data_IF_618062109500
#
_entry.id   IF_618062109500
#
_cell.length_a   1.000
_cell.length_b   1.000
_cell.length_c   1.000
_cell.angle_alpha   90.00
_cell.angle_beta   90.00
_cell.angle_gamma   90.00
#
_symmetry.space_group_name_H-M   'P 1'
#
loop_
_entity.id
_entity.type
_entity.pdbx_description
1 polymer ?
#
# COMPACT_ATOMS: atom_id res chain seq x y z
N UNK A 1 -23.48 -29.71 -24.10
CA UNK A 1 -22.05 -29.82 -24.19
C UNK A 1 -21.44 -29.28 -22.73
N UNK A 2 -20.21 -30.51 -21.97
CA UNK A 2 -19.88 -29.81 -20.86
C UNK A 2 -18.81 -28.56 -21.27
N UNK A 3 -18.87 -27.45 -19.92
CA UNK A 3 -18.14 -26.56 -20.77
C UNK A 3 -16.71 -27.22 -20.04
N UNK A 4 -15.55 -26.81 -21.04
CA UNK A 4 -14.24 -27.20 -20.79
C UNK A 4 -14.08 -26.27 -19.48
N UNK A 5 -12.86 -27.06 -18.30
CA UNK A 5 -12.46 -26.89 -17.64
C UNK A 5 -12.33 -25.07 -17.13
N UNK A 6 -11.53 -24.90 -18.03
CA UNK A 6 -10.88 -23.65 -18.58
C UNK A 6 -11.96 -22.32 -18.81
N UNK A 7 -13.01 -22.74 -19.32
CA UNK A 7 -14.39 -21.50 -19.34
C UNK A 7 -15.12 -22.03 -17.64
N UNK A 8 -15.14 -22.81 -17.35
CA UNK A 8 -15.34 -22.76 -16.00
C UNK A 8 -14.98 -21.90 -15.32
N UNK A 9 -13.44 -21.92 -15.23
CA UNK A 9 -12.49 -21.04 -14.43
C UNK A 9 -12.37 -19.63 -14.54
N UNK A 10 -12.89 -19.35 -16.13
CA UNK A 10 -12.90 -18.38 -16.65
C UNK A 10 -14.65 -17.60 -16.08
N UNK A 11 -15.63 -18.32 -16.57
CA UNK A 11 -16.39 -17.75 -15.75
C UNK A 11 -16.52 -17.75 -14.40
N UNK A 12 -16.17 -18.44 -13.25
CA UNK A 12 -16.07 -18.39 -11.57
C UNK A 12 -15.60 -16.95 -12.02
N UNK A 13 -14.26 -16.10 -12.34
CA UNK A 13 -13.74 -15.17 -12.22
C UNK A 13 -14.19 -13.96 -12.80
N UNK A 14 -15.07 -14.15 -13.83
CA UNK A 14 -15.82 -12.61 -14.81
C UNK A 14 -17.07 -12.46 -13.93
N UNK A 15 -16.96 -10.67 -14.62
CA UNK A 15 -18.34 -10.36 -14.30
C UNK A 15 -18.42 -10.00 -12.76
N UNK A 16 -17.35 -9.85 -12.00
CA UNK A 16 -17.38 -9.66 -10.39
C UNK A 16 -17.44 -8.09 -10.61
N UNK A 17 -18.08 -7.58 -9.63
CA UNK A 17 -18.68 -6.33 -9.25
C UNK A 17 -18.10 -5.50 -8.06
N UNK A 18 -17.41 -6.73 -7.21
CA UNK A 18 -16.60 -6.46 -6.06
C UNK A 18 -17.91 -6.40 -4.46
N UNK A 19 -17.42 -5.75 -3.73
CA UNK A 19 -18.15 -5.60 -2.11
C UNK A 19 -17.82 -4.24 -1.79
N UNK A 20 -19.08 -4.21 -0.49
CA UNK A 20 -18.51 -2.93 0.15
C UNK A 20 -17.36 -2.59 0.81
N UNK A 21 -17.33 -0.79 0.28
CA UNK A 21 -16.28 -0.39 0.87
C UNK A 21 -16.03 -0.79 2.13
N UNK A 22 -16.95 -0.69 2.99
CA UNK A 22 -17.01 -1.04 4.95
C UNK A 22 -16.63 -2.69 5.39
N UNK A 23 -17.21 -2.85 4.40
CA UNK A 23 -16.42 -4.44 4.65
C UNK A 23 -15.23 -4.79 4.33
N UNK A 24 -15.00 -4.41 3.30
CA UNK A 24 -13.13 -4.18 3.06
C UNK A 24 -12.60 -3.94 4.11
N UNK A 25 -13.26 -2.57 4.52
CA UNK A 25 -12.50 -1.59 5.66
C UNK A 25 -12.49 -2.76 6.80
N UNK A 26 -13.33 -3.26 7.38
CA UNK A 26 -13.91 -4.19 8.09
C UNK A 26 -12.60 -5.27 8.33
N UNK A 27 -12.53 -5.40 6.87
CA UNK A 27 -11.36 -6.86 7.18
C UNK A 27 -10.00 -6.61 7.01
N UNK A 28 -9.69 -5.46 6.45
CA UNK A 28 -8.38 -4.98 7.01
C UNK A 28 -7.97 -4.58 8.44
N UNK A 29 -8.87 -3.90 9.12
CA UNK A 29 -9.36 -4.14 10.15
C UNK A 29 -8.98 -5.26 10.85
N UNK A 30 -8.96 -6.59 10.76
CA UNK A 30 -8.17 -7.26 11.26
C UNK A 30 -6.96 -7.56 11.77
N UNK A 31 -6.25 -7.28 10.45
CA UNK A 31 -4.79 -7.05 10.48
C UNK A 31 -4.15 -6.17 11.26
N UNK A 32 -4.88 -5.29 11.89
CA UNK A 32 -4.56 -4.31 12.75
C UNK A 32 -4.62 -4.13 13.92
N UNK A 33 -5.94 -5.18 14.03
CA UNK A 33 -6.56 -5.42 15.70
C UNK A 33 -5.51 -6.57 16.06
N UNK A 34 -5.23 -7.06 15.19
CA UNK A 34 -4.48 -8.43 15.29
C UNK A 34 -2.64 -8.00 16.08
N UNK A 35 -2.08 -6.95 15.07
CA UNK A 35 -0.64 -6.46 15.61
C UNK A 35 -0.85 -5.53 16.93
N UNK A 36 -2.15 -4.99 16.93
CA UNK A 36 -2.45 -4.67 18.24
C UNK A 36 -2.13 -5.69 19.52
N UNK A 37 -3.14 -6.47 19.22
CA UNK A 37 -2.97 -7.53 20.29
C UNK A 37 -1.56 -8.11 20.42
N UNK A 38 -0.75 -8.62 19.20
CA UNK A 38 0.60 -8.52 19.37
C UNK A 38 1.36 -7.53 20.21
N UNK A 39 1.00 -6.09 19.91
CA UNK A 39 1.94 -5.18 20.57
C UNK A 39 1.04 -5.39 22.08
N UNK A 40 0.23 -5.68 22.64
CA UNK A 40 -0.19 -5.41 23.73
C UNK A 40 0.50 -7.21 24.26
N UNK A 41 0.44 -8.42 24.11
CA UNK A 41 1.15 -9.54 24.81
C UNK A 41 2.24 -8.56 24.79
N UNK A 42 3.17 -8.28 24.07
CA UNK A 42 4.71 -7.98 24.16
C UNK A 42 5.01 -6.89 25.16
N UNK A 43 4.24 -5.51 24.96
CA UNK A 43 4.32 -4.80 25.87
C UNK A 43 3.99 -4.90 27.39
N UNK A 44 3.00 -5.83 27.27
CA UNK A 44 2.54 -5.59 28.60
C UNK A 44 2.98 -7.59 29.17
N UNK A 45 3.41 -7.85 28.94
CA UNK A 45 3.56 -9.71 29.04
C UNK A 45 5.06 -10.24 28.69
N UNK A 46 5.73 -9.67 27.73
CA UNK A 46 6.55 -9.86 27.29
C UNK A 46 6.57 -11.59 26.93
N UNK A 47 5.69 -11.86 26.09
CA UNK A 47 5.22 -12.87 25.93
C UNK A 47 6.02 -13.75 24.88
N UNK A 48 7.30 -12.45 23.79
CA UNK A 48 7.82 -13.14 22.70
C UNK A 48 8.92 -13.51 22.93
N UNK A 49 9.50 -13.02 24.33
CA UNK A 49 10.52 -12.77 24.87
C UNK A 49 11.15 -13.52 26.09
N UNK A 50 11.49 -14.86 25.82
CA UNK A 50 12.21 -15.54 24.97
C UNK A 50 11.14 -15.98 23.96
N UNK A 51 11.66 -16.02 22.45
CA UNK A 51 10.52 -16.61 21.37
C UNK A 51 10.57 -18.39 21.65
N UNK A 52 9.29 -18.53 22.36
CA UNK A 52 9.34 -20.04 22.59
C UNK A 52 8.46 -20.87 21.59
N UNK A 53 7.70 -22.03 22.01
CA UNK A 53 7.10 -22.15 20.53
C UNK A 53 5.66 -21.84 20.85
N UNK A 54 4.97 -21.72 22.17
CA UNK A 54 3.79 -21.16 22.34
C UNK A 54 3.91 -19.58 21.42
N UNK A 55 5.14 -18.45 21.96
CA UNK A 55 5.45 -17.44 20.88
C UNK A 55 4.89 -17.86 19.36
N UNK A 56 5.86 -18.52 18.37
CA UNK A 56 5.60 -18.89 17.22
C UNK A 56 4.02 -19.46 17.10
N UNK A 57 3.18 -20.18 17.64
CA UNK A 57 1.89 -20.22 17.37
C UNK A 57 0.98 -18.96 17.55
N UNK A 58 1.27 -18.45 18.83
CA UNK A 58 0.74 -17.15 18.92
C UNK A 58 1.10 -16.39 17.50
N UNK A 59 2.04 -16.30 17.32
CA UNK A 59 2.52 -15.29 15.98
C UNK A 59 1.90 -15.63 14.68
N UNK A 60 1.88 -17.18 14.34
CA UNK A 60 1.42 -17.40 13.63
C UNK A 60 -0.21 -17.32 13.47
N UNK A 61 -0.83 -17.76 14.48
CA UNK A 61 -2.08 -17.44 14.32
C UNK A 61 -2.76 -15.82 14.23
N UNK A 62 -1.99 -14.88 14.76
CA UNK A 62 -2.56 -13.75 14.30
C UNK A 62 -1.82 -13.08 13.14
N UNK A 63 -0.97 -12.80 12.96
CA UNK A 63 -0.34 -12.39 11.76
C UNK A 63 -0.43 -13.13 10.67
N UNK A 64 -0.97 -14.60 10.60
CA UNK A 64 -1.51 -14.94 9.20
C UNK A 64 -2.73 -15.72 9.33
N UNK A 65 -3.52 -16.68 10.24
CA UNK A 65 -4.39 -17.11 10.63
C UNK A 65 -5.85 -16.16 10.76
N UNK A 66 -5.33 -15.35 11.85
CA UNK A 66 -6.59 -13.99 11.65
C UNK A 66 -6.83 -13.66 10.53
N UNK A 67 -5.97 -12.99 9.40
CA UNK A 67 -5.82 -12.61 8.07
C UNK A 67 -6.47 -13.74 7.03
N UNK A 68 -6.13 -15.12 7.08
CA UNK A 68 -7.17 -15.88 6.67
C UNK A 68 -8.40 -16.38 6.63
N UNK A 69 -8.76 -16.27 8.33
CA UNK A 69 -10.27 -15.89 8.49
C UNK A 69 -10.97 -15.07 8.26
N UNK A 70 -10.69 -13.59 8.17
CA UNK A 70 -10.97 -12.39 7.92
C UNK A 70 -11.34 -12.29 6.57
N UNK A 71 -10.51 -13.27 5.70
CA UNK A 71 -10.80 -13.04 3.89
C UNK A 71 -11.43 -14.43 3.30
N UNK A 72 -11.76 -15.08 4.85
CA UNK A 72 -12.34 -16.76 4.63
C UNK A 72 -13.65 -16.74 5.32
N UNK A 73 -13.66 -17.49 5.97
CA UNK A 73 -14.80 -17.94 7.03
C UNK A 73 -15.56 -17.15 8.06
N UNK A 74 -14.75 -15.91 8.23
CA UNK A 74 -15.25 -14.58 8.85
C UNK A 74 -15.55 -13.59 7.89
N UNK A 75 -15.58 -14.00 6.73
CA UNK A 75 -15.98 -12.79 5.77
C UNK A 75 -17.42 -12.16 6.07
N UNK A 76 -18.37 -13.24 6.54
CA UNK A 76 -19.63 -12.65 6.77
C UNK A 76 -19.86 -12.03 7.84
N UNK A 77 -18.72 -11.85 8.58
CA UNK A 77 -18.85 -11.09 10.13
C UNK A 77 -17.82 -10.85 10.68
N UNK A 78 -16.80 -10.28 9.95
CA UNK A 78 -15.20 -9.15 9.58
C UNK A 78 -15.57 -8.82 11.04
N UNK A 79 -16.18 -7.80 11.82
CA UNK A 79 -16.56 -7.07 13.04
C UNK A 79 -16.54 -8.13 14.42
N UNK A 80 -16.88 -9.33 14.20
CA UNK A 80 -17.02 -10.02 15.07
C UNK A 80 -15.45 -10.91 15.64
N UNK A 81 -14.91 -11.04 13.98
CA UNK A 81 -13.48 -11.43 14.10
C UNK A 81 -12.41 -10.18 15.17
N UNK A 82 -12.96 -8.65 14.82
CA UNK A 82 -12.45 -7.78 15.22
C UNK A 82 -12.50 -7.56 16.83
N UNK A 83 -13.35 -7.77 17.52
CA UNK A 83 -14.06 -7.69 18.74
C UNK A 83 -13.49 -8.87 19.50
N UNK A 84 -13.40 -10.23 19.00
CA UNK A 84 -12.49 -10.84 19.29
C UNK A 84 -11.06 -11.05 19.61
N UNK A 85 -10.62 -9.71 18.92
CA UNK A 85 -9.02 -9.59 18.60
C UNK A 85 -8.86 -8.42 19.82
N UNK A 86 -9.86 -7.16 19.66
CA UNK A 86 -9.65 -6.56 20.53
C UNK A 86 -9.93 -6.40 21.80
N UNK A 87 -11.03 -7.42 22.05
CA UNK A 87 -11.54 -7.39 23.69
C UNK A 87 -10.33 -7.94 24.33
N UNK A 88 -9.65 -8.98 24.16
CA UNK A 88 -8.30 -9.80 24.79
C UNK A 88 -7.39 -8.58 25.34
N UNK A 89 -7.28 -7.80 24.06
CA UNK A 89 -6.04 -5.94 23.96
C UNK A 89 -7.05 -5.73 24.95
N UNK A 90 -7.61 -4.89 25.13
CA UNK A 90 -8.37 -4.07 26.27
C UNK A 90 -8.08 -5.15 27.46
N UNK A 91 -8.17 -6.00 27.86
CA UNK A 91 -8.11 -6.81 29.36
C UNK A 91 -6.71 -6.72 29.48
N UNK A 92 -5.32 -7.18 28.51
CA UNK A 92 -4.16 -7.06 28.62
C UNK A 92 -3.84 -5.51 29.20
N UNK A 93 -4.19 -4.53 28.64
CA UNK A 93 -3.87 -2.94 28.35
C UNK A 93 -4.44 -2.96 30.19
N UNK A 94 -5.57 -3.39 30.63
CA UNK A 94 -6.28 -2.71 32.09
C UNK A 94 -5.82 -3.61 33.09
N UNK A 95 -5.02 -4.35 32.69
CA UNK A 95 -4.13 -5.57 33.29
C UNK A 95 -2.65 -4.86 33.88
N UNK A 96 -2.37 -5.39 35.34
CA UNK A 96 -1.13 -4.97 35.62
C UNK A 96 0.43 -5.14 34.28
N UNK A 97 1.27 -4.06 34.30
CA UNK A 97 2.44 -4.43 33.38
C UNK A 97 3.18 -5.36 34.43
N UNK A 98 3.94 -6.43 33.36
CA UNK A 98 4.70 -7.38 34.33
C UNK A 98 6.08 -6.55 34.65
N UNK A 99 6.75 -5.96 36.13
CA UNK A 99 7.93 -5.02 35.87
C UNK A 99 8.80 -5.66 35.60
N UNK A 100 9.47 -5.39 34.66
CA UNK A 100 10.85 -6.31 33.46
C UNK A 100 11.73 -5.76 34.76
N UNK A 101 12.31 -6.67 35.01
CA UNK A 101 13.56 -6.15 35.90
C UNK A 101 14.29 -5.66 34.97
N UNK A 102 14.57 -4.06 35.02
CA UNK A 102 15.32 -3.37 34.88
C UNK A 102 17.13 -3.77 34.21
N UNK A 103 17.01 -4.41 32.86
CA UNK A 103 18.85 -4.58 32.79
C UNK A 103 19.48 -3.13 33.36
N UNK A 104 20.18 -3.64 34.35
CA UNK A 104 21.12 -2.07 34.85
C UNK A 104 21.94 -1.76 33.49
N UNK A 105 21.67 -0.87 33.44
CA UNK A 105 23.19 -0.59 32.08
C UNK A 105 24.50 -1.07 32.72
N UNK A 106 24.99 -1.85 31.99
CA UNK A 106 26.54 -2.18 32.43
C UNK A 106 27.16 -1.43 32.74
N UNK A 107 27.63 -1.06 34.22
CA UNK A 107 28.77 -0.04 34.24
C UNK A 107 29.51 0.33 32.77
N UNK A 108 30.05 1.94 32.50
CA UNK A 108 30.91 2.03 31.91
C UNK A 108 32.32 1.18 31.82
N UNK A 109 32.60 0.35 31.36
CA UNK A 109 33.78 -0.70 31.57
C UNK A 109 34.83 0.97 31.25
N UNK A 110 35.35 0.92 32.71
CA UNK A 110 36.23 2.07 32.39
C UNK A 110 37.21 2.40 31.36
N UNK A 111 37.38 3.07 30.39
CA UNK A 111 38.34 3.38 29.60
C UNK A 111 39.74 2.70 29.57
N UNK A 112 40.47 2.56 29.33
CA UNK A 112 41.93 2.54 28.80
C UNK A 112 42.31 2.77 27.56
N UNK A 113 42.58 3.40 27.17
CA UNK A 113 43.05 4.29 25.87
C UNK A 113 42.34 5.18 25.55
N UNK A 114 42.62 6.55 25.48
CA UNK A 114 42.00 7.68 24.56
C UNK A 114 42.77 7.48 23.12
N UNK A 115 41.95 7.31 22.03
CA UNK A 115 41.96 7.47 20.70
C UNK A 115 41.02 8.04 19.95
N UNK A 116 41.04 9.75 19.41
CA UNK A 116 40.18 10.60 18.12
C UNK A 116 39.05 10.16 18.34
N UNK A 117 38.27 11.59 18.67
CA UNK A 117 36.42 11.69 18.31
C UNK A 117 35.43 11.15 19.22
N UNK A 118 34.88 11.63 19.52
CA UNK A 118 34.45 11.99 20.54
C UNK A 118 32.78 11.40 19.22
N UNK A 119 32.64 10.55 19.47
CA UNK A 119 30.84 10.23 18.81
C UNK A 119 29.84 10.36 19.48
N UNK A 120 29.53 11.77 19.55
CA UNK A 120 27.88 12.11 19.69
C UNK A 120 27.18 10.89 19.52
N UNK A 121 26.20 10.40 20.08
CA UNK A 121 25.30 9.04 19.97
C UNK A 121 24.83 9.59 19.17
N UNK A 122 25.12 9.27 17.78
CA UNK A 122 24.22 9.75 15.82
C UNK A 122 23.21 9.13 15.88
N UNK A 123 22.25 8.80 16.49
CA UNK A 123 21.19 8.22 16.25
C UNK A 123 20.86 8.30 14.50
N UNK A 124 20.71 7.55 13.85
CA UNK A 124 20.36 7.28 12.40
C UNK A 124 18.50 8.33 12.31
N UNK A 125 19.04 9.98 11.55
CA UNK A 125 17.91 10.96 11.26
C UNK A 125 16.52 10.10 10.91
N UNK A 126 16.31 9.14 10.31
CA UNK A 126 15.83 8.32 9.42
C UNK A 126 15.39 6.57 9.62
N UNK A 127 15.34 6.74 10.96
CA UNK A 127 15.42 5.07 11.01
C UNK A 127 14.24 4.41 10.76
N UNK A 128 14.69 3.04 10.40
CA UNK A 128 13.61 1.82 9.77
C UNK A 128 12.19 1.70 10.81
N UNK A 129 11.27 2.43 10.56
CA UNK A 129 9.95 2.19 11.45
C UNK A 129 9.05 0.87 11.69
N UNK A 130 9.20 0.53 12.68
CA UNK A 130 8.71 -1.10 13.38
C UNK A 130 7.11 -0.98 12.68
N UNK A 131 6.39 0.39 12.65
CA UNK A 131 4.91 0.04 12.34
C UNK A 131 4.88 -0.24 10.54
N UNK A 132 5.80 1.03 9.88
CA UNK A 132 6.08 0.34 8.25
C UNK A 132 6.89 -1.04 7.95
N UNK A 133 7.28 -1.91 8.55
CA UNK A 133 7.62 -3.52 8.48
C UNK A 133 6.41 -3.77 8.84
N UNK A 134 5.53 -3.47 9.58
CA UNK A 134 4.28 -4.47 10.17
C UNK A 134 3.17 -4.40 9.07
N UNK A 135 2.91 -2.68 8.43
CA UNK A 135 2.37 -2.39 7.53
C UNK A 135 2.79 -3.39 6.40
N UNK A 136 3.52 -3.80 5.88
CA UNK A 136 4.22 -4.07 4.39
C UNK A 136 4.59 -5.62 4.53
N UNK A 137 4.67 -6.41 6.05
CA UNK A 137 4.47 -7.65 6.42
C UNK A 137 2.77 -8.46 5.88
N UNK A 138 1.88 -7.34 6.65
CA UNK A 138 0.96 -7.72 6.76
C UNK A 138 0.16 -7.42 5.05
N UNK A 139 0.49 -6.24 4.64
CA UNK A 139 0.33 -6.14 3.28
C UNK A 139 0.73 -7.51 2.11
N UNK A 140 1.63 -8.18 2.18
CA UNK A 140 2.09 -8.58 1.76
C UNK A 140 1.30 -10.66 2.18
N UNK A 141 1.48 -10.67 3.08
CA UNK A 141 0.77 -11.80 3.95
C UNK A 141 -1.17 -12.10 3.00
N UNK A 142 -1.29 -10.81 3.38
CA UNK A 142 -3.09 -10.97 2.98
C UNK A 142 -3.09 -11.12 1.64
N UNK A 143 -2.04 -10.39 0.84
CA UNK A 143 -1.74 -10.58 -0.59
C UNK A 143 -1.56 -12.01 -1.02
N UNK A 144 -0.59 -12.54 -0.37
CA UNK A 144 0.02 -14.16 -0.68
C UNK A 144 -1.31 -15.15 -0.53
N UNK A 145 -2.54 -15.18 0.61
CA UNK A 145 -3.27 -15.44 1.19
C UNK A 145 -4.55 -15.43 0.02
N UNK A 146 -4.80 -14.02 -0.44
CA UNK A 146 -5.75 -14.01 -1.14
C UNK A 146 -5.55 -14.71 -2.72
N UNK A 147 -3.99 -14.49 -3.28
CA UNK A 147 -4.18 -15.26 -4.97
C UNK A 147 -3.89 -16.89 -4.26
N UNK A 148 -4.04 -17.35 -3.30
CA UNK A 148 -3.69 -18.58 -3.09
C UNK A 148 -5.03 -19.15 -2.65
N UNK A 149 -6.08 -17.96 -1.74
CA UNK A 149 -7.11 -18.12 -1.83
C UNK A 149 -8.37 -18.25 -2.92
N UNK A 150 -8.09 -17.69 -3.49
CA UNK A 150 -8.81 -16.86 -4.88
C UNK A 150 -10.19 -18.07 -5.71
N UNK A 151 -9.02 -18.90 -5.59
CA UNK A 151 -9.04 -20.58 -6.46
C UNK A 151 -10.45 -21.26 -5.46
N UNK A 152 -10.37 -21.18 -4.54
CA UNK A 152 -11.22 -21.98 -3.37
C UNK A 152 -12.58 -20.94 -3.46
N UNK A 153 -13.65 -22.16 -3.48
CA UNK A 153 -14.95 -21.85 -2.92
C UNK A 153 -15.13 -21.09 -1.77
N UNK A 154 -14.55 -21.30 -0.89
CA UNK A 154 -14.28 -20.86 0.92
C UNK A 154 -13.92 -19.14 0.71
N UNK A 155 -12.91 -18.81 -0.75
CA UNK A 155 -12.83 -17.02 -0.64
C UNK A 155 -14.48 -16.63 -1.03
N UNK A 156 -14.78 -15.24 -0.83
CA UNK A 156 -15.92 -14.91 -0.99
C UNK A 156 -15.39 -14.15 -2.31
N UNK A 157 -16.37 -14.15 -3.46
CA UNK A 157 -16.26 -13.30 -4.88
C UNK A 157 -16.15 -12.31 -4.91
N UNK A 158 -16.72 -11.74 -3.77
CA UNK A 158 -16.80 -9.60 -3.37
C UNK A 158 -15.41 -9.59 -3.31
N UNK A 159 -14.02 -10.19 -2.64
CA UNK A 159 -13.32 -9.75 -2.36
C UNK A 159 -12.11 -9.97 -3.49
N UNK A 160 -12.39 -10.84 -4.54
CA UNK A 160 -11.86 -10.80 -5.66
C UNK A 160 -12.04 -9.85 -6.85
N UNK A 161 -11.36 -9.57 -7.95
CA UNK A 161 -10.99 -8.49 -8.92
C UNK A 161 -12.20 -8.31 -9.39
N UNK A 162 -12.52 -6.97 -9.24
CA UNK A 162 -13.06 -6.17 -9.83
C UNK A 162 -13.20 -6.51 -11.86
N UNK A 163 -13.94 -6.60 -12.49
CA UNK A 163 -13.97 -5.72 -13.95
C UNK A 163 -13.71 -4.68 -14.06
N UNK A 164 -14.91 -3.75 -14.26
CA UNK A 164 -15.07 -2.67 -15.12
C UNK A 164 -15.08 -1.34 -13.82
N UNK A 165 -16.17 -1.82 -12.80
CA UNK A 165 -16.31 -1.12 -11.67
C UNK A 165 -16.48 -1.28 -10.33
N UNK A 166 -16.44 -1.17 -9.86
CA UNK A 166 -16.49 -1.37 -8.30
C UNK A 166 -15.52 -1.55 -7.04
N UNK A 167 -15.84 -2.77 -6.10
CA UNK A 167 -14.50 -2.16 -5.13
C UNK A 167 -14.12 -3.54 -4.71
N UNK A 168 -12.64 -3.99 -4.42
CA UNK A 168 -12.75 -5.02 -4.01
C UNK A 168 -11.49 -5.68 -3.01
N UNK A 169 -11.51 -6.61 -2.21
CA UNK A 169 -10.22 -6.56 -1.33
C UNK A 169 -8.78 -6.65 -2.07
N UNK A 170 -8.63 -7.41 -3.20
CA UNK A 170 -8.06 -7.42 -4.42
C UNK A 170 -7.44 -6.46 -5.13
N UNK A 171 -8.46 -5.97 -5.49
CA UNK A 171 -8.32 -4.36 -6.23
C UNK A 171 -7.29 -3.10 -5.74
N UNK A 172 -7.84 -2.96 -3.84
CA UNK A 172 -7.39 -2.80 -2.79
C UNK A 172 -5.77 -2.31 -3.14
N UNK A 173 -4.73 -4.53 -3.08
CA UNK A 173 -3.88 -4.64 -2.75
C UNK A 173 -3.08 -3.91 -3.92
N UNK A 174 -3.13 -3.82 -4.91
CA UNK A 174 -2.46 -2.84 -6.25
C UNK A 174 -2.09 -1.94 -5.63
N UNK A 175 -3.48 -0.67 -4.93
CA UNK A 175 -3.24 0.07 -4.53
C UNK A 175 -2.02 0.27 -3.69
N UNK A 176 -2.11 -0.56 -2.95
CA UNK A 176 -0.97 -1.27 -1.88
C UNK A 176 0.16 -0.68 -1.87
N UNK A 177 0.50 -1.65 -2.28
CA UNK A 177 1.66 -1.97 -3.00
C UNK A 177 2.51 -0.68 -3.77
N UNK A 178 1.96 0.08 -4.55
CA UNK A 178 2.17 1.03 -4.99
C UNK A 178 2.40 2.23 -4.14
N UNK A 179 1.36 2.49 -2.86
CA UNK A 179 1.45 3.43 -1.95
C UNK A 179 2.82 3.24 -1.25
N UNK A 180 2.85 1.93 -0.52
CA UNK A 180 4.36 1.15 0.02
C UNK A 180 5.45 1.35 -0.44
N UNK A 181 5.68 1.34 -1.98
CA UNK A 181 6.59 1.95 -2.91
C UNK A 181 6.86 3.24 -2.58
N UNK A 182 5.82 4.29 -2.65
CA UNK A 182 5.95 5.12 -2.75
C UNK A 182 6.63 5.60 -1.31
N UNK A 183 5.59 5.37 -0.39
CA UNK A 183 6.56 5.62 1.16
C UNK A 183 7.21 5.45 1.53
N UNK A 184 8.25 3.95 1.14
CA UNK A 184 9.50 3.82 1.23
C UNK A 184 10.46 4.68 -0.19
N UNK A 185 10.24 5.09 -0.80
CA UNK A 185 10.81 6.28 -1.94
C UNK A 185 11.41 7.28 -1.06
N UNK A 186 10.59 7.97 -0.25
CA UNK A 186 10.48 9.60 0.53
C UNK A 186 11.37 9.20 1.13
N UNK A 187 12.57 7.86 2.11
CA UNK A 187 13.67 8.31 2.47
C UNK A 187 15.12 8.45 1.87
N UNK A 188 15.07 8.05 0.26
CA UNK A 188 16.02 8.08 -0.69
C UNK A 188 15.95 10.22 -0.80
N UNK A 189 14.46 10.83 -0.84
CA UNK A 189 14.75 11.94 -0.71
C UNK A 189 15.09 12.72 0.14
N UNK A 190 14.66 12.23 1.23
CA UNK A 190 15.41 12.81 2.85
C UNK A 190 17.29 12.72 3.25
N UNK A 191 17.16 11.40 2.83
CA UNK A 191 18.97 11.39 2.83
C UNK A 191 19.47 12.12 2.00
N UNK A 192 19.04 12.70 0.31
CA UNK A 192 19.66 13.52 -0.40
C UNK A 192 19.32 15.04 -0.03
N UNK A 193 18.72 15.49 0.89
CA UNK A 193 18.23 16.70 1.62
C UNK A 193 19.09 16.73 2.85
N UNK A 194 19.33 16.18 3.62
CA UNK A 194 20.19 16.34 4.66
C UNK A 194 21.36 16.90 4.55
N UNK A 195 22.06 17.54 5.58
CA UNK A 195 23.40 18.53 5.93
C UNK A 195 24.33 18.39 5.54
N UNK A 196 24.54 16.78 5.74
CA UNK A 196 25.62 16.21 4.73
C UNK A 196 26.03 16.08 3.78
N UNK A 197 25.15 15.94 2.21
CA UNK A 197 25.67 16.15 1.13
C UNK A 197 25.34 17.29 0.60
N UNK A 198 26.19 17.42 -0.47
CA UNK A 198 26.06 18.35 -1.80
C UNK A 198 24.67 18.64 -2.68
N UNK A 199 23.82 19.66 -2.26
CA UNK A 199 22.65 20.13 -3.01
C UNK A 199 23.33 19.62 -4.53
N UNK A 200 22.47 18.90 -5.27
CA UNK A 200 22.89 18.88 -6.49
C UNK A 200 23.44 17.91 -7.04
N UNK A 201 22.18 16.13 -7.43
CA UNK A 201 22.55 15.78 -8.21
C UNK A 201 21.47 15.80 -9.72
N UNK A 202 22.35 15.84 -10.73
CA UNK A 202 21.70 16.24 -11.62
C UNK A 202 20.54 15.07 -12.13
N UNK A 203 19.45 15.82 -12.54
CA UNK A 203 17.85 15.00 -13.07
C UNK A 203 18.63 13.76 -13.64
N UNK A 204 19.31 13.50 -14.73
CA UNK A 204 20.35 12.51 -15.29
C UNK A 204 20.50 11.29 -14.51
N UNK A 205 21.67 12.00 -13.47
CA UNK A 205 21.73 10.93 -12.35
C UNK A 205 21.03 10.09 -12.12
N UNK A 206 19.74 10.95 -11.38
CA UNK A 206 19.10 10.39 -10.33
C UNK A 206 18.25 9.45 -11.07
N UNK A 207 17.67 9.66 -12.44
CA UNK A 207 16.47 8.94 -13.65
C UNK A 207 17.77 7.51 -13.84
N UNK A 208 19.01 8.24 -13.71
CA UNK A 208 19.71 6.52 -14.18
C UNK A 208 19.59 5.42 -12.61
N UNK A 209 20.45 6.23 -11.95
CA UNK A 209 19.97 5.42 -10.48
C UNK A 209 18.78 4.85 -9.82
N UNK A 210 16.76 5.38 -10.81
CA UNK A 210 16.00 5.13 -10.44
C UNK A 210 15.47 4.12 -11.73
N UNK A 211 16.23 3.58 -13.00
CA UNK A 211 16.41 3.10 -14.21
C UNK A 211 16.41 1.66 -13.40
N UNK A 212 18.33 1.97 -13.19
CA UNK A 212 18.87 0.76 -12.10
C UNK A 212 18.28 0.11 -10.80
N UNK A 213 17.67 0.85 -10.29
CA UNK A 213 16.75 -0.03 -9.01
C UNK A 213 15.47 -0.72 -10.03
N UNK A 214 15.01 -0.05 -11.25
CA UNK A 214 13.86 -1.04 -12.13
C UNK A 214 14.19 -1.71 -12.68
N UNK A 215 15.26 -2.37 -12.81
CA UNK A 215 15.29 -3.15 -13.76
C UNK A 215 14.91 -4.83 -13.11
N UNK A 216 15.20 -4.77 -11.80
CA UNK A 216 15.01 -6.44 -11.43
C UNK A 216 13.72 -6.35 -11.76
N UNK A 217 12.03 -5.44 -11.66
CA UNK A 217 10.94 -5.25 -12.08
C UNK A 217 10.30 -5.98 -13.34
N UNK A 218 11.87 -4.61 -14.17
CA UNK A 218 11.58 -4.79 -15.59
C UNK A 218 11.99 -6.53 -16.44
N UNK A 219 12.93 -7.54 -15.40
CA UNK A 219 13.11 -8.44 -15.73
C UNK A 219 12.10 -9.53 -15.33
N UNK A 220 11.58 -9.02 -14.33
CA UNK A 220 10.43 -9.96 -13.60
C UNK A 220 8.88 -10.05 -14.49
N UNK A 221 8.88 -8.42 -15.02
CA UNK A 221 7.77 -8.30 -16.12
C UNK A 221 7.96 -8.79 -17.27
N UNK A 222 9.09 -9.40 -17.53
CA UNK A 222 9.91 -10.04 -19.17
C UNK A 222 9.26 -11.29 -19.02
N UNK A 223 9.70 -12.28 -17.11
CA UNK A 223 9.56 -14.04 -17.57
C UNK A 223 8.33 -13.74 -17.49
N UNK A 224 7.55 -13.15 -16.30
CA UNK A 224 5.80 -13.41 -16.68
C UNK A 224 5.22 -13.10 -18.03
N UNK A 225 5.98 -12.23 -19.03
CA UNK A 225 5.35 -12.23 -19.95
C UNK A 225 5.60 -13.52 -20.89
N UNK A 226 6.71 -13.80 -20.85
CA UNK A 226 7.50 -15.01 -21.55
C UNK A 226 6.66 -16.27 -21.35
N UNK A 227 6.56 -16.37 -19.66
CA UNK A 227 5.84 -17.50 -19.32
C UNK A 227 4.31 -17.39 -19.44
N UNK A 228 3.59 -17.04 -19.58
CA UNK A 228 2.08 -16.65 -19.52
C UNK A 228 2.33 -16.82 -20.91
N UNK A 229 2.86 -16.25 -22.12
CA UNK A 229 2.37 -16.35 -23.72
C UNK A 229 2.88 -17.78 -23.71
N UNK A 230 3.76 -18.37 -23.55
CA UNK A 230 4.63 -19.50 -23.66
C UNK A 230 3.89 -20.65 -23.10
N UNK A 231 3.11 -21.08 -21.84
CA UNK A 231 2.06 -21.43 -21.73
C UNK A 231 0.95 -21.40 -21.82
N UNK A 232 -0.02 -20.46 -22.95
CA UNK A 232 -1.15 -20.42 -23.35
C UNK A 232 -2.14 -20.09 -21.90
N UNK A 233 -1.71 -18.95 -21.04
CA UNK A 233 -2.53 -19.56 -19.72
C UNK A 233 -3.80 -18.21 -20.39
N UNK A 234 -4.85 -18.34 -19.66
CA UNK A 234 -5.63 -17.28 -20.25
C UNK A 234 -5.76 -16.01 -19.05
N UNK A 235 -5.43 -15.16 -19.78
CA UNK A 235 -4.86 -13.69 -19.92
C UNK A 235 -6.02 -12.97 -19.61
N UNK A 236 -6.59 -12.15 -18.62
CA UNK A 236 -7.57 -11.31 -18.64
C UNK A 236 -6.43 -9.77 -19.18
N UNK A 237 -6.79 -9.92 -20.79
CA UNK A 237 -6.52 -9.07 -21.26
C UNK A 237 -6.98 -7.64 -21.22
N UNK A 238 -7.88 -7.46 -20.72
CA UNK A 238 -8.70 -6.22 -19.76
C UNK A 238 -8.34 -6.12 -18.78
N UNK A 239 -6.89 -6.34 -17.58
CA UNK A 239 -6.35 -5.90 -16.79
C UNK A 239 -5.31 -4.69 -16.81
N UNK A 240 -4.84 -5.25 -18.20
CA UNK A 240 -3.45 -4.50 -18.51
C UNK A 240 -2.84 -4.16 -20.12
N UNK A 241 -3.44 -5.27 -20.71
CA UNK A 241 -3.31 -5.47 -22.03
C UNK A 241 -2.75 -6.84 -22.74
N UNK A 242 -2.30 -6.43 -23.94
CA UNK A 242 -1.77 -7.84 -24.37
C UNK A 242 -0.01 -8.44 -23.67
N UNK A 243 0.63 -7.28 -23.86
CA UNK A 243 2.03 -7.12 -23.21
C UNK A 243 2.07 -6.55 -22.55
N UNK A 244 1.69 -5.39 -21.77
CA UNK A 244 1.56 -5.09 -20.38
C UNK A 244 1.47 -5.86 -19.20
N UNK A 245 1.81 -5.79 -18.09
CA UNK A 245 1.83 -6.16 -16.80
C UNK A 245 1.87 -5.11 -15.75
N UNK A 246 1.47 -5.65 -14.39
CA UNK A 246 1.56 -4.74 -13.23
C UNK A 246 3.33 -4.96 -13.23
N UNK A 247 4.00 -5.63 -13.28
CA UNK A 247 5.57 -5.26 -13.05
C UNK A 247 5.84 -4.21 -13.88
N UNK A 248 5.83 -3.72 -15.09
CA UNK A 248 6.22 -3.11 -16.24
C UNK A 248 5.84 -1.46 -15.00
N UNK A 249 4.24 -1.54 -14.53
CA UNK A 249 3.50 -0.10 -14.08
C UNK A 249 5.04 -0.11 -12.99
N UNK A 250 5.06 -1.41 -12.21
CA UNK A 250 5.87 -0.55 -11.31
C UNK A 250 7.25 -0.13 -11.29
N UNK A 251 8.05 -0.46 -12.59
CA UNK A 251 9.18 -0.40 -12.70
C UNK A 251 9.32 0.83 -13.49
N UNK A 252 8.36 1.57 -14.03
CA UNK A 252 8.07 3.09 -15.07
C UNK A 252 8.06 3.73 -13.37
N UNK A 253 7.42 3.34 -12.48
CA UNK A 253 6.64 4.47 -11.70
C UNK A 253 8.39 5.21 -11.11
N UNK A 254 9.34 4.58 -11.02
CA UNK A 254 10.06 5.24 -9.87
C UNK A 254 10.71 6.77 -11.10
N UNK A 255 11.13 5.80 -12.67
CA UNK A 255 11.62 7.18 -13.45
C UNK A 255 10.50 8.26 -13.70
N UNK A 256 9.45 7.87 -13.70
CA UNK A 256 8.38 9.06 -13.85
C UNK A 256 8.45 10.18 -12.51
N UNK A 257 8.60 9.21 -11.40
CA UNK A 257 8.12 10.01 -10.15
C UNK A 257 9.49 11.06 -10.35
N UNK A 258 10.33 10.71 -10.78
CA UNK A 258 11.56 11.41 -11.00
C UNK A 258 11.66 12.88 -11.65
N UNK A 259 10.67 12.46 -13.23
CA UNK A 259 10.13 13.64 -14.05
C UNK A 259 9.39 14.53 -12.94
N UNK A 260 8.26 14.09 -12.80
CA UNK A 260 7.41 14.85 -12.08
C UNK A 260 8.20 15.35 -10.55
N UNK A 261 8.91 14.94 -9.98
CA UNK A 261 9.86 16.19 -8.86
C UNK A 261 10.43 17.22 -9.57
N UNK A 262 10.46 17.54 -10.81
CA UNK A 262 11.03 18.72 -11.11
C UNK A 262 9.77 19.41 -11.29
N UNK A 263 8.39 19.08 -11.48
CA UNK A 263 7.16 20.02 -11.42
C UNK A 263 7.01 20.06 -9.98
N UNK A 264 7.66 19.60 -8.97
CA UNK A 264 7.81 20.01 -7.10
C UNK A 264 8.39 21.76 -7.05
N UNK A 265 9.38 21.62 -8.07
CA UNK A 265 9.73 23.50 -8.19
C UNK A 265 8.86 24.36 -8.14
N UNK A 266 7.62 23.73 -8.77
CA UNK A 266 6.63 24.99 -8.98
C UNK A 266 5.46 24.88 -7.82
N UNK A 267 5.12 23.59 -7.74
CA UNK A 267 4.29 23.07 -6.14
C UNK A 267 4.76 22.19 -5.33
N UNK A 268 5.54 22.75 -4.11
CA UNK A 268 6.06 22.03 -3.03
C UNK A 268 5.58 21.20 -2.42
N UNK A 269 4.32 20.55 -2.66
CA UNK A 269 3.45 19.39 -1.81
C UNK A 269 3.47 18.74 -2.78
N UNK A 270 4.18 17.11 -2.35
CA UNK A 270 3.60 16.07 -3.42
C UNK A 270 2.03 15.58 -3.23
N UNK A 271 1.22 15.79 -2.14
CA UNK A 271 0.08 15.95 -2.16
C UNK A 271 -1.27 16.43 -3.21
N UNK A 272 -0.83 17.69 -3.00
CA UNK A 272 -1.34 18.61 -4.05
C UNK A 272 -0.92 17.92 -5.77
N UNK A 273 0.27 17.84 -6.36
CA UNK A 273 0.53 17.43 -7.59
C UNK A 273 -0.05 16.01 -7.60
N UNK A 274 -0.28 15.11 -6.86
CA UNK A 274 -1.14 13.79 -6.91
C UNK A 274 -2.46 14.11 -6.99
N UNK A 275 -3.29 15.14 -6.11
CA UNK A 275 -4.71 15.59 -6.50
C UNK A 275 -4.39 16.42 -7.91
N UNK A 276 -3.19 17.10 -8.72
CA UNK A 276 -3.98 17.53 -9.76
C UNK A 276 -3.76 16.32 -10.67
N UNK A 277 -2.59 16.11 -10.74
CA UNK A 277 -2.74 14.43 -11.88
C UNK A 277 -3.93 13.70 -11.59
N UNK A 278 -4.52 13.14 -10.29
CA UNK A 278 -5.97 12.70 -10.43
C UNK A 278 -7.11 13.00 -11.42
N UNK A 279 -7.28 14.66 -10.98
CA UNK A 279 -7.97 15.99 -11.44
C UNK A 279 -8.19 15.83 -12.83
N UNK A 280 -6.58 16.10 -13.33
CA UNK A 280 -6.22 16.24 -14.77
C UNK A 280 -6.58 14.56 -15.43
N UNK A 281 -6.54 13.80 -15.20
CA UNK A 281 -6.77 12.63 -15.66
C UNK A 281 -8.39 12.58 -15.38
N UNK A 282 -8.55 12.02 -14.40
CA UNK A 282 -10.08 12.22 -14.07
C UNK A 282 -11.17 13.48 -15.09
N UNK A 283 -10.74 14.59 -15.91
CA UNK A 283 -11.11 15.16 -16.70
C UNK A 283 -11.07 14.81 -17.87
N UNK A 284 -10.25 14.73 -18.01
CA UNK A 284 -8.93 13.85 -19.52
C UNK A 284 -10.47 12.53 -19.63
N UNK A 285 -10.28 11.59 -18.64
CA UNK A 285 -11.58 10.40 -18.86
C UNK A 285 -12.81 11.01 -19.07
N UNK A 286 -13.22 11.90 -18.78
CA UNK A 286 -15.16 12.23 -19.41
C UNK A 286 -15.08 13.41 -19.49
N UNK A 287 -14.58 14.31 -20.45
CA UNK A 287 -14.43 15.50 -21.23
C UNK A 287 -13.98 14.31 -22.74
N UNK A 288 -13.16 13.34 -22.87
CA UNK A 288 -12.57 12.56 -24.24
C UNK A 288 -12.97 11.81 -24.47
N UNK A 289 -12.87 11.18 -25.80
CA UNK A 289 -13.05 10.07 -25.59
C UNK A 289 -12.38 8.76 -25.08
N UNK A 290 -11.60 9.07 -24.39
CA UNK A 290 -10.34 7.98 -24.00
C UNK A 290 -11.21 7.19 -23.15
N UNK A 291 -12.06 7.37 -22.17
CA UNK A 291 -13.02 6.48 -21.29
C UNK A 291 -13.42 5.37 -22.34
N UNK A 292 -13.82 5.51 -23.38
CA UNK A 292 -14.46 4.99 -24.22
C UNK A 292 -13.73 4.68 -25.33
N UNK A 293 -12.40 4.69 -25.44
CA UNK A 293 -11.12 4.16 -25.95
C UNK A 293 -10.60 2.80 -25.11
N UNK A 294 -10.34 3.10 -24.24
CA UNK A 294 -10.39 1.84 -23.14
C UNK A 294 -10.97 0.62 -22.85
N UNK A 295 -12.07 1.52 -22.46
CA UNK A 295 -13.20 -0.01 -22.64
C UNK A 295 -13.71 -0.66 -23.18
N UNK A 296 -14.35 -0.13 -24.67
CA UNK A 296 -15.16 -0.40 -25.55
C UNK A 296 -13.92 -0.72 -26.80
N UNK A 297 -13.63 0.21 -27.36
CA UNK A 297 -13.19 0.36 -28.81
C UNK A 297 -12.29 -1.29 -28.94
N UNK A 298 -12.42 -1.04 -30.15
CA UNK A 298 -11.67 -2.24 -30.77
C UNK A 298 -10.09 -2.33 -30.70
N UNK A 299 -9.14 -3.47 -30.44
CA UNK A 299 -8.12 -3.23 -30.57
C UNK A 299 -7.29 -3.18 -31.54
N UNK A 300 -6.73 -2.25 -31.97
CA UNK A 300 -6.15 -1.98 -33.24
C UNK A 300 -4.53 -2.46 -33.07
N UNK A 301 -3.79 -2.21 -34.17
CA UNK A 301 -2.87 -3.12 -34.79
C UNK A 301 -1.10 -2.33 -33.94
N UNK A 302 -1.74 -1.43 -32.91
CA UNK A 302 -0.58 -0.46 -32.51
C UNK A 302 -0.22 -1.01 -31.30
N UNK A 303 1.09 -0.94 -30.83
CA UNK A 303 1.24 -1.30 -29.85
C UNK A 303 0.52 -0.67 -28.41
N UNK A 304 0.22 0.51 -28.43
CA UNK A 304 -0.40 1.27 -27.40
C UNK A 304 -1.80 1.00 -27.76
N UNK A 305 -2.65 0.64 -28.44
CA UNK A 305 -3.82 0.29 -28.64
C UNK A 305 -3.96 -1.48 -27.81
N UNK A 306 -3.13 -2.28 -28.17
CA UNK A 306 -3.04 -3.25 -27.40
C UNK A 306 -2.76 -3.12 -26.06
N UNK A 307 -1.80 -2.20 -25.49
CA UNK A 307 -1.65 -2.01 -23.67
C UNK A 307 -2.47 -0.69 -23.39
N UNK A 308 -3.34 -0.27 -24.13
CA UNK A 308 -4.18 0.86 -23.31
C UNK A 308 -4.53 1.23 -21.89
N UNK A 309 -5.03 -0.25 -21.82
CA UNK A 309 -5.30 -0.35 -19.91
C UNK A 309 -4.35 -0.06 -19.25
N UNK A 310 -3.05 -1.08 -19.26
CA UNK A 310 -1.94 -0.56 -18.56
C UNK A 310 -1.41 1.15 -18.96
N UNK A 311 -1.33 1.07 -19.69
CA UNK A 311 -1.26 2.56 -20.48
C UNK A 311 -1.36 4.12 -19.70
N UNK A 312 -2.60 3.93 -19.80
CA UNK A 312 -3.51 5.11 -19.29
C UNK A 312 -4.00 4.70 -17.96
N UNK A 313 -3.73 3.75 -17.35
CA UNK A 313 -3.78 3.44 -15.40
C UNK A 313 -2.56 3.70 -14.86
N UNK A 314 -1.21 3.76 -15.57
CA UNK A 314 -0.42 4.46 -14.92
C UNK A 314 -0.60 5.49 -14.05
N UNK A 315 -0.95 6.87 -15.52
CA UNK A 315 -1.62 7.72 -14.79
C UNK A 315 -1.64 7.91 -12.86
N UNK A 316 -2.75 7.13 -12.70
CA UNK A 316 -3.60 6.73 -11.49
C UNK A 316 -2.82 6.39 -10.91
N UNK A 317 -1.80 5.33 -10.72
CA UNK A 317 -0.93 4.58 -9.96
C UNK A 317 0.30 5.44 -9.90
N UNK A 318 0.36 6.29 -10.55
CA UNK A 318 1.83 7.38 -10.56
C UNK A 318 1.25 8.54 -9.66
N UNK A 319 -0.09 9.12 -9.53
CA UNK A 319 -1.07 9.85 -8.43
C UNK A 319 -0.80 8.88 -6.98
N UNK A 320 -1.28 7.39 -7.20
CA UNK A 320 -0.87 7.01 -5.70
C UNK A 320 0.45 6.86 -5.25
N UNK A 321 1.69 6.65 -5.76
CA UNK A 321 2.35 6.49 -5.85
C UNK A 321 3.21 7.82 -5.13
N UNK A 322 3.22 9.32 -5.64
CA UNK A 322 3.25 10.26 -5.08
C UNK A 322 2.44 10.62 -3.68
N UNK A 323 1.39 10.17 -3.66
CA UNK A 323 0.62 10.42 -2.46
C UNK A 323 1.25 9.35 -1.47
N UNK A 324 1.54 8.42 -1.86
CA UNK A 324 2.72 7.76 -0.72
C UNK A 324 4.21 8.18 -0.50
N UNK A 325 4.69 8.80 -1.23
CA UNK A 325 5.73 9.57 -0.90
C UNK A 325 5.47 10.75 0.04
N UNK A 326 4.00 11.46 -0.44
CA UNK A 326 4.27 12.37 0.69
C UNK A 326 4.12 11.61 1.93
N UNK A 327 3.32 10.47 2.14
CA UNK A 327 2.94 10.25 3.48
C UNK A 327 4.32 10.03 4.36
N UNK A 328 5.44 9.48 3.40
CA UNK A 328 6.72 8.91 3.93
C UNK A 328 7.32 10.11 4.28
N UNK A 329 7.39 11.07 3.52
CA UNK A 329 8.07 12.26 3.99
C UNK A 329 7.47 12.82 5.48
N UNK A 330 5.89 12.23 5.34
CA UNK A 330 5.83 12.97 6.91
C UNK A 330 5.97 12.11 7.82
N UNK A 331 5.87 10.89 7.74
CA UNK A 331 6.47 9.74 9.03
C UNK A 331 7.82 9.15 9.10
N UNK A 332 8.48 9.40 8.20
CA UNK A 332 10.05 8.72 8.44
C UNK A 332 10.68 10.07 9.23
N UNK A 333 11.16 11.01 9.06
CA UNK A 333 11.67 12.09 9.76
C UNK A 333 11.38 11.67 10.76
N UNK A 334 13.03 11.29 11.61
CA UNK A 334 13.47 11.17 13.37
C UNK A 334 12.98 12.88 13.57
N UNK A 335 11.99 13.21 14.49
CA UNK A 335 12.34 13.89 15.28
C UNK A 335 13.44 14.70 16.21
N UNK A 336 14.30 15.61 15.49
CA UNK A 336 15.64 15.66 16.09
C UNK A 336 15.35 16.80 17.05
N UNK A 337 15.04 16.86 18.54
CA UNK A 337 15.09 17.97 19.04
C UNK A 337 14.28 17.49 20.10
N UNK A 338 14.65 18.08 21.79
CA UNK A 338 13.95 17.74 22.90
C UNK A 338 12.21 17.45 22.84
N UNK A 339 11.60 17.46 21.54
CA UNK A 339 10.70 16.96 21.06
C UNK A 339 10.37 15.42 21.35
N UNK A 340 10.97 14.43 21.85
CA UNK A 340 10.67 13.17 22.49
C UNK A 340 9.61 13.09 23.32
N UNK A 341 9.15 14.51 23.34
CA UNK A 341 7.74 14.61 24.10
C UNK A 341 6.62 13.96 23.71
N UNK A 342 5.33 12.89 24.30
CA UNK A 342 4.28 12.94 24.15
C UNK A 342 3.58 13.88 23.03
N UNK A 343 3.82 14.89 23.21
CA UNK A 343 3.37 16.26 22.95
C UNK A 343 3.55 16.05 21.25
N UNK A 344 4.51 15.69 20.36
CA UNK A 344 5.05 15.31 19.34
C UNK A 344 4.72 14.48 18.43
N UNK A 345 4.61 13.00 18.89
CA UNK A 345 3.66 12.13 18.26
C UNK A 345 1.82 12.57 18.32
N UNK A 346 1.67 13.17 19.42
CA UNK A 346 0.04 13.45 19.52
C UNK A 346 -0.02 14.62 17.88
N UNK A 347 1.04 15.53 18.09
CA UNK A 347 0.93 16.10 16.60
C UNK A 347 1.18 15.69 15.26
N UNK A 348 1.59 14.91 14.63
CA UNK A 348 1.87 13.77 14.19
C UNK A 348 0.71 13.05 13.57
N UNK A 349 -0.39 12.26 14.74
CA UNK A 349 -1.10 11.68 14.69
C UNK A 349 -2.23 12.61 14.53
N UNK A 350 -2.95 13.53 14.86
CA UNK A 350 -3.33 14.65 14.70
C UNK A 350 -3.57 14.87 12.68
N UNK A 351 -1.97 15.38 12.77
CA UNK A 351 -1.97 15.71 11.10
C UNK A 351 -2.31 14.40 10.18
N UNK A 352 -2.22 12.99 10.32
CA UNK A 352 -2.66 12.36 9.87
C UNK A 352 -3.87 12.28 10.47
N UNK A 353 -4.31 12.33 10.84
CA UNK A 353 -6.24 12.12 11.16
C UNK A 353 -7.11 13.12 10.41
N UNK A 354 -5.93 14.47 10.09
CA UNK A 354 -6.84 15.52 9.16
C UNK A 354 -6.36 15.43 7.98
N UNK A 355 -5.33 14.51 7.81
CA UNK A 355 -5.14 14.33 6.09
C UNK A 355 -5.77 13.27 5.60
N UNK A 356 -6.37 12.12 6.26
CA UNK A 356 -7.36 10.91 6.03
C UNK A 356 -8.29 11.60 6.30
N UNK A 357 -9.01 12.35 7.32
CA UNK A 357 -10.56 13.15 7.12
C UNK A 357 -10.47 14.19 5.85
N UNK A 358 -9.52 14.65 5.41
CA UNK A 358 -9.76 15.23 4.20
C UNK A 358 -9.91 14.62 2.94
N UNK A 359 -8.96 13.15 2.68
CA UNK A 359 -9.17 11.96 1.57
C UNK A 359 -10.20 11.42 1.86
N UNK A 360 -10.74 11.43 2.73
CA UNK A 360 -12.41 10.54 3.23
C UNK A 360 -13.20 11.63 2.76
N UNK A 361 -13.51 13.03 3.20
CA UNK A 361 -14.25 13.83 2.56
C UNK A 361 -13.95 13.55 0.86
N UNK A 362 -12.90 13.81 0.28
CA UNK A 362 -12.90 13.94 -1.21
C UNK A 362 -13.29 12.59 -1.99
N UNK A 363 -12.65 11.55 -1.79
CA UNK A 363 -13.26 10.51 -1.89
C UNK A 363 -15.28 10.07 -2.06
N UNK A 364 -15.72 10.81 -0.38
CA UNK A 364 -17.15 10.73 -0.52
C UNK A 364 -17.78 11.34 -1.29
N UNK A 365 -17.58 12.70 -1.89
CA UNK A 365 -17.83 13.66 -2.45
C UNK A 365 -17.49 13.33 -4.39
N UNK A 366 -16.43 12.43 -4.49
CA UNK A 366 -16.27 12.17 -5.41
C UNK A 366 -17.41 10.90 -6.03
N UNK A 367 -17.20 9.89 -4.75
CA UNK A 367 -17.89 8.62 -5.30
C UNK A 367 -19.24 8.44 -5.07
N UNK A 368 -19.58 9.13 -4.12
CA UNK A 368 -21.26 9.38 -4.04
C UNK A 368 -21.73 10.62 -3.76
N UNK A 369 -23.16 10.60 -4.59
CA UNK A 369 -24.22 12.03 -4.54
C UNK A 369 -24.77 11.94 -2.81
N UNK A 370 -23.54 13.00 -2.30
CA UNK A 370 -23.81 13.51 -0.53
C UNK A 370 -24.21 14.99 -0.58
N UNK A 371 -25.27 14.47 0.13
CA UNK A 371 -26.67 15.95 -0.15
C UNK A 371 -26.71 16.84 -1.26
N UNK A 372 -26.73 15.97 -2.72
CA UNK A 372 -27.61 16.67 -3.94
C UNK A 372 -26.34 17.12 -4.50
N UNK A 373 -24.59 17.12 -4.28
CA UNK A 373 -23.81 17.74 -4.51
C UNK A 373 -22.63 16.46 -4.74
N UNK A 374 -22.38 16.22 -5.95
CA UNK A 374 -21.17 14.62 -5.88
C UNK A 374 -21.05 14.58 -7.73
N UNK A 375 -19.80 13.55 -7.78
CA UNK A 375 -19.45 13.62 -8.83
C UNK A 375 -20.33 12.32 -9.78
N UNK A 376 -20.83 11.50 -8.65
CA UNK A 376 -21.40 9.55 -8.52
C UNK A 376 -20.43 8.70 -9.83
N UNK A 377 -19.31 9.33 -9.51
CA UNK A 377 -18.16 8.48 -10.26
C UNK A 377 -18.12 7.10 -9.87
N UNK A 378 -18.66 5.63 -10.33
CA UNK A 378 -17.95 4.94 -9.72
C UNK A 378 -16.26 4.66 -9.67
N UNK A 379 -15.89 3.67 -8.33
CA UNK A 379 -14.37 3.31 -8.54
C UNK A 379 -13.89 2.37 -9.82
N UNK A 380 -13.41 2.81 -10.27
CA UNK A 380 -12.19 1.48 -10.93
C UNK A 380 -11.05 1.55 -10.99
N UNK A 381 -10.45 0.24 -10.89
CA UNK A 381 -9.23 -0.33 -10.61
C UNK A 381 -8.25 0.01 -12.23
N UNK A 382 -9.37 -0.54 -13.55
CA UNK A 382 -8.77 -1.18 -14.74
C UNK A 382 -8.25 0.60 -15.24
N UNK A 383 -9.26 1.57 -15.08
CA UNK A 383 -9.14 2.67 -15.15
C UNK A 383 -8.03 3.49 -14.44
N UNK A 384 -7.79 2.98 -12.97
CA UNK A 384 -7.24 3.84 -12.26
C UNK A 384 -7.88 5.14 -12.14
N UNK A 385 -8.92 5.55 -12.01
CA UNK A 385 -9.69 6.60 -11.78
C UNK A 385 -9.90 7.50 -10.92
N UNK A 386 -10.35 8.67 -10.27
CA UNK A 386 -9.78 9.53 -9.06
C UNK A 386 -10.52 8.77 -8.02
N UNK A 387 -11.46 7.98 -8.02
CA UNK A 387 -12.03 7.55 -7.07
C UNK A 387 -11.28 6.48 -6.53
N UNK A 388 -10.42 6.04 -7.34
CA UNK A 388 -9.49 4.20 -7.13
C UNK A 388 -8.60 4.98 -6.40
N UNK A 389 -7.89 6.13 -6.65
CA UNK A 389 -6.78 6.60 -6.36
C UNK A 389 -6.89 7.08 -4.90
N UNK A 390 -8.20 7.84 -4.69
CA UNK A 390 -8.44 8.45 -3.73
C UNK A 390 -8.91 7.69 -2.35
N UNK A 391 -9.39 6.52 -2.88
CA UNK A 391 -9.99 4.94 -1.85
C UNK A 391 -8.41 4.29 -1.47
N UNK A 392 -7.80 4.32 -2.05
CA UNK A 392 -6.39 3.91 -2.15
C UNK A 392 -5.38 4.67 -0.63
N UNK A 393 -5.64 5.80 -1.10
CA UNK A 393 -5.00 7.18 -0.03
C UNK A 393 -5.87 6.65 1.27
N UNK A 394 -6.42 7.00 1.04
CA UNK A 394 -8.13 6.40 2.41
C UNK A 394 -7.60 5.35 3.16
N UNK A 395 -7.19 4.26 2.87
CA UNK A 395 -7.75 2.91 3.38
C UNK A 395 -6.40 2.72 3.51
N UNK A 396 -4.76 3.69 3.75
CA UNK A 396 -3.68 3.50 3.79
C UNK A 396 -3.40 4.13 4.54
N UNK A 397 -3.77 5.70 4.54
CA UNK A 397 -2.98 6.63 5.63
C UNK A 397 -3.55 6.37 6.99
#
# INVERSE_FOLDING_TARGET
MAKSYKARKEEFVSNLTGGDIWEINAVILVAQSAVLLWSALQAHRSFFSPYSIPALVTDFLLNVLAILFAITLYSSAPVLLNILLVTPTIFILLGRKRKQPTQKAKPPRAAAHPSHGASTNNLDPFPVRPFLTLYRGGMMVTTCLAILAVDFRVFPRRFAKVENWGTSLMDLGVGSFVFSGGVVSARSILVSRGPSKRSGESLPRRLLASIRHSIPLLALGLIRLYSVKGLDYAEHVSEYGVHWNFFFTLAFLPPFVEVFHALTTIVPSYEVLSLFISIIYQVLLESTTLKEYILVSPRGLSLLSKNREGVFSFFGYLAIFLSGRATGLRIIPRETGQSGSPSSRKKLLIRMAIWTSIWTILFTFNSFQVFGFGAAIPVSRRLANMPYVLWCYRSED
#
